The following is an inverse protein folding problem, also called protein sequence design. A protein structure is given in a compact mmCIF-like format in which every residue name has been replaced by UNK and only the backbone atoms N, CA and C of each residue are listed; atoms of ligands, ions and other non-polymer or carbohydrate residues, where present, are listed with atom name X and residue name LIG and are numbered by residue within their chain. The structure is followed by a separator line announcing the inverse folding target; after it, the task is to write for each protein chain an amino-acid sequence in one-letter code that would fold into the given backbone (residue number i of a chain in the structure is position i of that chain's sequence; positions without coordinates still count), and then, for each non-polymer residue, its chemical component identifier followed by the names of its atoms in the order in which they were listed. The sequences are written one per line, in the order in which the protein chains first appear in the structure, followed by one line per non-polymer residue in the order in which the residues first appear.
data_IF_519546273470
#
_entry.id   IF_519546273470
#
_cell.length_a   1.000
_cell.length_b   1.000
_cell.length_c   1.000
_cell.angle_alpha   90.00
_cell.angle_beta   90.00
_cell.angle_gamma   90.00
#
_symmetry.space_group_name_H-M   'P 1'
#
loop_
_entity.id
_entity.type
_entity.pdbx_description
1 polymer ?
#
# COMPACT_ATOMS: atom_id res chain seq x y z
N UNK A 1 -0.86 1.65 -7.58
CA UNK A 1 -1.70 -0.18 -7.16
C UNK A 1 -0.28 -0.30 -6.19
N UNK A 2 -1.10 -0.93 -4.84
CA UNK A 2 -0.54 -1.94 -3.96
C UNK A 2 -1.13 -2.98 -3.83
N UNK A 3 -0.72 -4.19 -3.61
CA UNK A 3 -1.06 -5.27 -2.99
C UNK A 3 -0.66 -6.04 -1.85
N UNK A 4 -1.80 -6.74 -1.71
CA UNK A 4 -0.92 -7.83 0.18
C UNK A 4 -1.27 -9.10 -0.67
N UNK A 5 -0.22 -10.18 -0.83
CA UNK A 5 -0.64 -11.30 -1.92
C UNK A 5 0.08 -11.97 -0.90
N UNK A 6 -0.42 -13.61 -0.73
CA UNK A 6 -0.10 -14.60 -0.15
C UNK A 6 0.42 -15.32 -1.33
N UNK A 7 1.46 -15.63 -1.64
CA UNK A 7 2.46 -16.59 -2.73
C UNK A 7 2.12 -17.86 -2.69
N UNK A 8 1.72 -18.25 -1.03
CA UNK A 8 1.30 -19.98 -1.22
C UNK A 8 0.51 -20.56 -2.00
N UNK A 9 -0.83 -19.58 -1.86
CA UNK A 9 -1.73 -19.35 -2.60
C UNK A 9 -2.01 -18.97 -4.20
N UNK A 10 -1.36 -17.99 -3.93
CA UNK A 10 -1.27 -16.64 -5.33
C UNK A 10 -2.55 -16.13 -5.43
N UNK A 11 -3.24 -15.26 -3.98
CA UNK A 11 -4.34 -15.00 -3.96
C UNK A 11 -3.42 -13.74 -3.65
N UNK A 12 -4.55 -12.43 -3.93
CA UNK A 12 -4.30 -11.21 -3.12
C UNK A 12 -5.36 -10.78 -2.27
N UNK A 13 -5.13 -10.50 -0.99
CA UNK A 13 -6.08 -10.67 0.29
C UNK A 13 -6.01 -9.15 0.09
N UNK A 14 -5.75 -8.36 0.02
CA UNK A 14 -5.88 -6.67 0.12
C UNK A 14 -5.17 -6.03 -0.91
N UNK A 15 -5.86 -5.09 -1.50
CA UNK A 15 -5.00 -3.91 -2.71
C UNK A 15 -5.65 -2.50 -2.53
N UNK A 16 -5.38 -1.44 -2.82
CA UNK A 16 -5.27 -0.22 -2.99
C UNK A 16 -4.53 0.58 -4.38
N UNK A 17 -5.25 1.27 -5.02
CA UNK A 17 -4.91 1.83 -6.59
C UNK A 17 -5.68 3.36 -6.07
N UNK A 18 -4.88 4.50 -6.67
CA UNK A 18 -5.20 5.54 -7.05
C UNK A 18 -5.95 6.32 -7.94
N UNK A 19 -6.65 5.39 -8.28
CA UNK A 19 -7.98 4.77 -9.51
C UNK A 19 -9.11 4.52 -8.98
N UNK A 20 -8.88 4.34 -7.62
CA UNK A 20 -10.14 4.77 -7.02
C UNK A 20 -11.34 5.68 -6.52
N UNK A 21 -12.15 5.88 -6.98
CA UNK A 21 -13.14 7.11 -6.70
C UNK A 21 -12.35 8.04 -5.64
N UNK A 22 -12.59 7.53 -4.62
CA UNK A 22 -12.23 8.38 -3.29
C UNK A 22 -10.88 8.46 -3.00
N UNK A 23 -9.78 8.13 -4.18
CA UNK A 23 -8.43 9.17 -4.37
C UNK A 23 -8.37 9.56 -5.34
N UNK A 24 -9.01 9.55 -6.56
CA UNK A 24 -8.95 9.98 -7.75
C UNK A 24 -8.89 11.04 -8.10
N UNK A 25 -10.29 11.78 -7.30
CA UNK A 25 -10.81 13.30 -6.85
C UNK A 25 -9.82 13.79 -5.93
N UNK A 26 -9.01 13.55 -5.41
CA UNK A 26 -8.00 14.17 -4.77
C UNK A 26 -6.74 15.29 -5.37
N UNK A 27 -6.55 16.26 -5.02
CA UNK A 27 -6.04 17.31 -5.56
C UNK A 27 -4.20 17.08 -5.09
N UNK A 28 -3.82 16.04 -5.14
CA UNK A 28 -2.40 15.92 -4.00
C UNK A 28 -1.28 15.92 -5.06
N UNK A 29 -0.17 15.82 -4.77
CA UNK A 29 0.90 15.36 -5.60
C UNK A 29 0.87 14.11 -5.13
N UNK A 30 2.34 13.36 -6.36
CA UNK A 30 1.75 12.06 -6.88
C UNK A 30 2.29 11.25 -5.36
N UNK A 31 3.37 12.03 -4.12
CA UNK A 31 4.09 11.69 -2.89
C UNK A 31 2.69 11.17 -2.02
N UNK A 32 2.12 12.26 -1.78
CA UNK A 32 1.02 12.48 -0.94
C UNK A 32 -0.34 10.65 -1.61
N UNK A 33 -0.77 11.13 -2.17
CA UNK A 33 -1.38 10.25 -3.46
C UNK A 33 -0.57 8.77 -2.86
N UNK A 34 1.09 8.58 -2.65
CA UNK A 34 1.14 7.11 -2.72
C UNK A 34 1.66 7.01 -0.91
N UNK A 35 1.12 8.16 -0.45
CA UNK A 35 1.13 7.71 1.10
C UNK A 35 -0.29 6.94 1.51
N UNK A 36 -1.57 7.83 0.66
CA UNK A 36 -2.79 7.65 1.00
C UNK A 36 -2.83 6.32 0.63
N UNK A 37 -2.67 5.44 -0.38
CA UNK A 37 -2.67 4.00 -1.24
C UNK A 37 -2.22 3.26 0.22
N UNK A 38 -0.67 3.52 0.81
CA UNK A 38 -0.14 3.20 1.75
C UNK A 38 -1.44 2.70 3.08
N UNK A 39 -1.65 3.61 3.69
CA UNK A 39 -2.32 4.00 4.58
C UNK A 39 -3.47 3.25 4.28
N UNK A 40 -4.33 2.85 3.21
CA UNK A 40 -5.74 2.25 3.03
C UNK A 40 -5.29 0.98 2.88
N UNK A 41 -4.28 0.32 2.13
CA UNK A 41 -4.05 -0.74 1.96
C UNK A 41 -3.37 -1.58 3.14
N UNK A 42 -2.80 -1.17 4.01
CA UNK A 42 -2.43 -1.03 5.67
C UNK A 42 -4.16 -1.62 6.26
N UNK A 43 -4.96 -0.71 6.37
CA UNK A 43 -6.20 -0.57 6.84
C UNK A 43 -6.84 -1.74 6.48
N UNK A 44 -6.79 -2.06 5.27
CA UNK A 44 -7.59 -3.25 4.67
C UNK A 44 -6.59 -4.80 4.94
N UNK A 45 -5.05 -4.68 4.94
CA UNK A 45 -4.58 -5.90 5.36
C UNK A 45 -4.85 -6.38 6.87
N UNK A 46 -5.00 -5.01 7.94
CA UNK A 46 -5.59 -5.52 9.21
C UNK A 46 -7.07 -5.64 9.21
N UNK A 47 -8.10 -5.26 8.51
CA UNK A 47 -9.19 -6.11 8.40
C UNK A 47 -9.32 -7.45 8.18
N UNK A 48 -8.15 -7.77 7.65
CA UNK A 48 -8.04 -9.65 6.60
C UNK A 48 -7.07 -10.10 7.92
N UNK A 49 -7.04 -9.56 8.87
CA UNK A 49 -5.96 -10.37 9.87
C UNK A 49 -4.51 -10.29 9.40
N UNK A 50 -4.10 -9.31 8.73
CA UNK A 50 -2.62 -9.34 8.25
C UNK A 50 -1.54 -8.03 9.11
N UNK A 51 -1.08 -8.52 10.03
CA UNK A 51 -0.36 -7.80 10.75
C UNK A 51 1.29 -7.30 9.99
N UNK A 52 2.18 -8.43 9.66
CA UNK A 52 3.12 -9.16 9.27
C UNK A 52 3.45 -8.71 7.89
N UNK A 53 4.22 -7.99 7.26
CA UNK A 53 4.42 -8.83 5.55
C UNK A 53 5.75 -8.44 5.06
N UNK A 54 6.18 -8.63 4.05
CA UNK A 54 7.58 -7.93 3.21
C UNK A 54 7.30 -6.76 2.16
N UNK A 55 8.10 -5.93 2.21
CA UNK A 55 7.63 -4.97 1.22
C UNK A 55 8.47 -5.19 -0.28
N UNK A 56 7.64 -5.63 -1.20
CA UNK A 56 8.20 -6.08 -2.49
C UNK A 56 8.62 -4.57 -3.28
N UNK A 57 9.05 -3.93 -3.64
CA UNK A 57 9.38 -2.97 -4.50
C UNK A 57 9.23 -3.09 -5.86
N UNK A 58 8.91 -4.15 -6.46
CA UNK A 58 8.77 -4.30 -7.51
C UNK A 58 9.87 -3.91 -8.78
N UNK A 59 10.73 -4.64 -8.12
CA UNK A 59 11.79 -3.59 -9.00
C UNK A 59 12.28 -1.87 -9.02
N UNK A 60 11.06 -1.47 -8.43
CA UNK A 60 11.74 -0.30 -8.46
C UNK A 60 12.68 0.36 -7.10
N UNK A 61 13.27 1.72 -7.29
CA UNK A 61 14.13 2.36 -6.51
C UNK A 61 13.11 2.48 -5.12
N UNK A 62 13.97 2.11 -3.88
CA UNK A 62 13.15 2.56 -2.82
C UNK A 62 13.40 4.05 -2.63
N UNK A 63 12.90 5.30 -3.33
CA UNK A 63 12.34 6.56 -3.12
C UNK A 63 11.56 7.04 -3.41
N UNK A 64 10.80 8.03 -3.53
CA UNK A 64 9.80 8.98 -3.70
C UNK A 64 8.76 7.96 -3.26
N UNK A 65 7.65 8.05 -4.24
CA UNK A 65 6.52 7.52 -4.31
C UNK A 65 6.14 6.09 -3.55
N UNK A 66 7.79 5.12 -3.75
CA UNK A 66 8.17 3.82 -3.31
C UNK A 66 8.04 4.23 -1.74
N UNK A 67 8.48 4.90 -1.10
CA UNK A 67 9.18 5.23 0.24
C UNK A 67 7.83 5.78 0.81
N UNK A 68 7.37 7.12 -0.02
CA UNK A 68 6.47 7.48 0.57
C UNK A 68 5.00 6.22 1.23
N UNK A 69 4.94 4.96 -0.10
CA UNK A 69 3.81 4.39 -0.02
C UNK A 69 4.37 3.21 0.79
N UNK A 70 5.88 2.62 1.62
CA UNK A 70 5.95 1.86 2.25
C UNK A 70 6.02 2.62 4.02
N UNK A 71 5.89 4.15 3.91
CA UNK A 71 5.99 4.97 4.89
C UNK A 71 4.19 5.02 5.43
N UNK A 72 3.54 5.36 4.60
CA UNK A 72 2.11 5.16 5.19
C UNK A 72 1.93 4.00 5.18
N UNK A 73 1.83 3.01 4.32
CA UNK A 73 1.87 1.36 5.48
C UNK A 73 2.43 1.27 6.57
N UNK A 74 3.03 1.84 6.73
CA UNK A 74 4.01 1.44 8.29
C UNK A 74 3.26 2.37 9.27
N UNK A 75 2.72 3.40 9.14
CA UNK A 75 1.54 4.68 9.62
C UNK A 75 0.19 3.84 10.01
N UNK A 76 -0.05 3.13 9.38
CA UNK A 76 -1.34 1.81 9.10
C UNK A 76 -0.73 1.36 10.06
N UNK A 77 0.15 0.93 10.31
CA UNK A 77 0.61 -0.14 11.38
C UNK A 77 1.16 -1.67 10.89
N UNK A 78 1.56 -1.91 9.55
CA UNK A 78 1.37 -2.94 8.98
C UNK A 78 3.17 -3.05 8.98
N UNK A 79 3.23 -4.21 9.86
CA UNK A 79 5.27 -4.07 10.38
C UNK A 79 5.87 -4.99 9.30
N UNK A 80 6.92 -4.46 8.64
CA UNK A 80 7.84 -4.31 7.77
C UNK A 80 9.34 -3.72 7.41
#
# INVERSE_FOLDING_TARGET
VAQIVDDTKGHTLASASTMEVDLRGVVDDKTAKARKVGQLVAERAKQAGVDSVVFDRGGNKYHGRVAALADGAREGGLDF
#
